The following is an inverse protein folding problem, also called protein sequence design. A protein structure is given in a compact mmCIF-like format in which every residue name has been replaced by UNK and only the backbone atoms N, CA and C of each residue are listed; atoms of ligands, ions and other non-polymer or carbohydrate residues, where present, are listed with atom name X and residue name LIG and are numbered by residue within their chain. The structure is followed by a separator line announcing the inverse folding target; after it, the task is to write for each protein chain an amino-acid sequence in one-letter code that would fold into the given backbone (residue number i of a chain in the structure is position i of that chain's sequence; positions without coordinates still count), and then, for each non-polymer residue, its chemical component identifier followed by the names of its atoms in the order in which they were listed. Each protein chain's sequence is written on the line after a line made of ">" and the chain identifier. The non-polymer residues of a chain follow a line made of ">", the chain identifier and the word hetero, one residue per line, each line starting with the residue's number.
data_IF_972205809339
#
_entry.id   IF_972205809339
#
_cell.length_a   1.000
_cell.length_b   1.000
_cell.length_c   1.000
_cell.angle_alpha   90.00
_cell.angle_beta   90.00
_cell.angle_gamma   90.00
#
_symmetry.space_group_name_H-M   'P 1'
#
loop_
_entity.id
_entity.type
_entity.pdbx_description
1 polymer ?
#
# COMPACT_ATOMS: atom_id res chain seq x y z
N UNK A 1 28.74 7.11 84.74
CA UNK A 1 29.88 6.73 83.69
C UNK A 1 30.32 5.68 83.01
N UNK A 2 30.97 6.17 81.78
CA UNK A 2 30.37 5.83 80.07
C UNK A 2 31.25 4.16 80.08
N UNK A 3 30.60 3.89 79.47
CA UNK A 3 30.73 2.50 78.41
C UNK A 3 31.26 2.58 77.25
N UNK A 4 32.18 1.67 77.12
CA UNK A 4 33.41 1.46 76.35
C UNK A 4 32.97 0.49 75.09
N UNK A 5 33.98 1.11 74.02
CA UNK A 5 34.29 0.09 72.27
C UNK A 5 33.12 0.87 71.61
N UNK A 6 33.53 0.93 70.62
CA UNK A 6 33.83 0.95 69.22
C UNK A 6 33.94 -0.76 68.55
N UNK A 7 33.12 -0.84 68.01
CA UNK A 7 33.46 -2.04 66.83
C UNK A 7 32.25 -1.61 65.76
N UNK A 8 32.19 -1.40 64.44
CA UNK A 8 31.05 -1.95 63.17
C UNK A 8 31.47 -0.36 62.53
N UNK A 9 32.29 -0.06 61.96
CA UNK A 9 32.25 0.52 60.40
C UNK A 9 31.70 -0.56 58.88
N UNK A 10 31.39 0.01 58.13
CA UNK A 10 30.68 -0.64 57.34
C UNK A 10 29.41 -1.25 57.12
N UNK A 11 28.99 -0.82 55.49
CA UNK A 11 27.57 -1.34 55.29
C UNK A 11 26.55 -0.58 55.00
N UNK A 12 26.41 0.59 54.03
CA UNK A 12 25.34 0.08 52.64
C UNK A 12 24.48 1.37 52.59
N UNK A 13 24.00 1.91 51.89
CA UNK A 13 24.65 1.90 50.50
C UNK A 13 23.23 2.71 49.68
N UNK A 14 23.55 4.12 49.59
CA UNK A 14 22.90 4.88 48.17
C UNK A 14 21.73 4.57 47.94
N UNK A 15 20.53 5.48 48.58
CA UNK A 15 19.18 5.00 48.33
C UNK A 15 18.71 6.27 46.97
N UNK A 16 19.76 5.53 45.82
CA UNK A 16 19.65 6.86 44.67
C UNK A 16 18.62 5.73 44.25
N UNK A 17 17.15 5.80 43.90
CA UNK A 17 16.48 5.64 43.25
C UNK A 17 16.90 5.94 41.94
N UNK A 18 17.37 5.07 41.30
CA UNK A 18 17.30 4.61 39.56
C UNK A 18 16.29 4.35 39.08
N UNK A 19 14.93 5.33 39.17
CA UNK A 19 13.92 5.03 38.34
C UNK A 19 14.76 4.65 36.54
N UNK A 20 15.65 3.26 36.54
CA UNK A 20 15.66 3.36 35.66
C UNK A 20 14.38 3.27 34.44
N UNK A 21 13.96 4.22 33.66
CA UNK A 21 13.30 4.54 33.15
C UNK A 21 13.63 3.95 31.79
N UNK A 22 13.37 2.14 31.66
CA UNK A 22 13.83 1.41 30.59
C UNK A 22 12.87 2.44 29.53
N UNK A 23 13.20 2.93 28.27
CA UNK A 23 12.75 3.72 27.14
C UNK A 23 12.80 2.33 26.39
N UNK A 24 12.05 1.30 26.79
CA UNK A 24 11.83 0.29 25.78
C UNK A 24 12.10 1.10 24.51
N UNK A 25 13.21 0.71 23.80
CA UNK A 25 13.27 1.60 22.43
C UNK A 25 12.17 0.86 21.82
N UNK A 26 11.13 1.26 21.03
CA UNK A 26 9.81 1.10 20.40
C UNK A 26 10.81 0.53 19.27
N UNK A 27 10.74 -0.40 18.57
CA UNK A 27 11.36 -0.85 17.43
C UNK A 27 10.62 0.31 16.47
N UNK A 28 11.34 0.82 15.38
CA UNK A 28 10.87 1.72 14.55
C UNK A 28 9.83 0.58 13.22
N UNK A 29 8.71 1.06 13.12
CA UNK A 29 7.84 0.29 11.88
C UNK A 29 8.55 0.78 11.00
N UNK A 30 8.71 -0.21 9.67
CA UNK A 30 8.90 -0.09 8.32
C UNK A 30 7.65 -0.11 7.49
N UNK A 31 7.46 0.34 6.83
CA UNK A 31 6.38 0.38 5.55
C UNK A 31 7.16 0.27 4.03
N UNK A 32 6.30 -0.49 3.18
CA UNK A 32 7.21 -0.55 1.87
C UNK A 32 5.78 0.59 1.10
N UNK A 33 5.75 1.56 -0.08
CA UNK A 33 4.63 2.32 -0.57
C UNK A 33 5.26 2.05 -1.97
N UNK A 34 4.36 1.66 -3.14
CA UNK A 34 4.78 1.43 -3.99
C UNK A 34 4.95 3.27 -4.73
N UNK A 35 6.07 3.84 -5.42
CA UNK A 35 5.68 5.08 -6.54
C UNK A 35 4.86 5.15 -7.13
N UNK A 36 3.45 6.04 -7.10
CA UNK A 36 2.73 5.84 -7.73
C UNK A 36 1.78 7.46 -7.77
N UNK A 37 1.56 8.09 -9.02
CA UNK A 37 0.78 9.04 -9.09
C UNK A 37 -0.18 9.35 -8.28
N UNK A 38 -0.12 10.33 -7.16
CA UNK A 38 -1.38 10.59 -6.32
C UNK A 38 -1.33 9.92 -5.30
N UNK A 39 -0.78 8.58 -5.28
CA UNK A 39 -1.32 7.71 -4.17
C UNK A 39 0.56 8.11 -3.14
N UNK A 40 1.69 7.87 -3.68
CA UNK A 40 3.14 8.17 -3.07
C UNK A 40 4.03 8.68 -3.92
N UNK A 41 4.07 9.87 -4.43
CA UNK A 41 4.76 11.06 -5.30
C UNK A 41 6.03 10.84 -4.73
N UNK A 42 6.37 11.10 -3.34
CA UNK A 42 7.86 11.18 -2.18
C UNK A 42 7.31 10.65 -0.96
N UNK A 43 8.45 11.03 -0.60
CA UNK A 43 8.51 10.41 1.10
C UNK A 43 7.31 11.28 1.81
N UNK A 44 7.29 12.73 1.25
CA UNK A 44 6.58 13.67 1.81
C UNK A 44 4.96 13.77 1.28
N UNK A 45 4.95 13.21 0.21
CA UNK A 45 3.36 13.85 -0.43
C UNK A 45 2.73 12.27 -1.58
N UNK A 46 1.18 12.79 -1.13
CA UNK A 46 0.45 11.39 -1.50
C UNK A 46 -0.46 10.97 -0.39
N UNK A 47 -1.17 10.57 -0.93
CA UNK A 47 -2.70 10.09 0.13
C UNK A 47 -1.92 9.37 0.92
N UNK A 48 -1.41 8.00 0.46
CA UNK A 48 -1.13 6.88 1.35
C UNK A 48 0.23 7.25 2.00
N UNK A 49 1.11 7.72 1.83
CA UNK A 49 2.00 8.68 2.96
C UNK A 49 1.30 9.42 3.77
N UNK A 50 0.52 10.28 3.77
CA UNK A 50 -0.41 11.13 4.67
C UNK A 50 -1.26 9.71 5.32
N UNK A 51 -1.76 8.69 5.24
CA UNK A 51 -2.57 7.69 5.26
C UNK A 51 -1.24 7.23 6.62
N UNK A 52 -0.38 6.89 6.49
CA UNK A 52 0.64 6.11 7.07
C UNK A 52 1.14 7.15 8.59
N UNK A 53 0.87 8.38 8.08
CA UNK A 53 1.52 9.41 9.11
C UNK A 53 0.61 9.58 10.02
N UNK A 54 -0.95 8.90 9.56
CA UNK A 54 -1.97 9.19 10.59
C UNK A 54 -2.35 8.24 11.36
N UNK A 55 -1.61 6.53 10.86
CA UNK A 55 -1.69 5.77 11.39
C UNK A 55 -0.26 6.07 12.66
N UNK A 56 0.62 6.27 12.31
CA UNK A 56 1.90 6.49 13.24
C UNK A 56 1.48 7.68 14.47
N UNK A 57 0.29 8.49 13.94
CA UNK A 57 -0.10 9.23 15.16
C UNK A 57 -1.08 8.55 16.00
N UNK A 58 -1.74 7.65 15.79
CA UNK A 58 -2.67 6.85 15.94
C UNK A 58 -1.99 5.51 17.42
N UNK A 59 -0.99 4.98 16.48
CA UNK A 59 -0.12 3.60 17.11
C UNK A 59 0.90 4.89 18.42
N UNK A 60 1.01 5.78 18.28
CA UNK A 60 1.84 7.05 19.09
C UNK A 60 3.29 6.06 18.96
N UNK A 61 3.71 5.56 17.17
CA UNK A 61 4.94 4.88 16.72
C UNK A 61 5.63 5.75 16.06
N UNK A 62 6.62 5.74 15.53
CA UNK A 62 7.43 6.24 14.25
C UNK A 62 7.05 5.05 13.43
N UNK A 63 6.46 5.16 12.01
CA UNK A 63 6.91 4.35 11.31
C UNK A 63 7.64 5.01 9.83
N UNK A 64 8.79 4.73 9.81
CA UNK A 64 9.77 4.60 8.57
C UNK A 64 9.09 4.37 6.98
N UNK A 65 9.07 5.68 6.09
CA UNK A 65 8.21 4.94 4.91
C UNK A 65 9.23 5.17 3.71
N UNK A 66 9.29 4.10 3.39
CA UNK A 66 10.31 3.50 2.00
C UNK A 66 9.18 3.47 0.67
N UNK A 67 9.84 4.44 -0.51
CA UNK A 67 8.99 4.75 -1.39
C UNK A 67 10.13 4.04 -2.47
N UNK A 68 9.67 3.41 -3.33
CA UNK A 68 10.47 2.68 -4.21
C UNK A 68 9.81 2.09 -5.22
N UNK A 69 9.71 1.39 -6.43
CA UNK A 69 9.14 0.58 -7.22
C UNK A 69 8.33 -0.41 -7.03
N UNK A 70 7.13 -0.39 -7.55
CA UNK A 70 5.96 -1.65 -6.70
C UNK A 70 6.20 -2.81 -6.72
N UNK A 71 7.02 -3.64 -7.72
CA UNK A 71 7.97 -4.95 -7.58
C UNK A 71 8.47 -5.11 -6.46
N UNK A 72 9.38 -3.95 -5.89
CA UNK A 72 10.29 -3.85 -5.13
C UNK A 72 9.47 -3.86 -3.66
N UNK A 73 8.96 -3.35 -3.64
CA UNK A 73 8.21 -2.55 -2.46
C UNK A 73 7.32 -3.92 -1.77
N UNK A 74 6.47 -4.91 -2.83
CA UNK A 74 5.93 -6.22 -2.76
C UNK A 74 7.12 -7.32 -2.25
N UNK A 75 8.73 -7.42 -2.98
CA UNK A 75 9.49 -8.20 -2.77
C UNK A 75 10.19 -7.65 -0.90
N UNK A 76 10.20 -6.64 -0.51
CA UNK A 76 10.58 -6.25 0.69
C UNK A 76 9.25 -6.95 1.84
N UNK A 77 8.60 -6.69 1.80
CA UNK A 77 7.31 -7.56 2.80
C UNK A 77 7.45 -8.97 2.70
N UNK A 78 7.41 -9.56 1.45
CA UNK A 78 8.12 -11.38 1.05
C UNK A 78 9.00 -11.86 1.80
N UNK A 79 10.13 -10.39 1.88
CA UNK A 79 11.56 -10.54 2.54
C UNK A 79 11.42 -10.19 3.94
N UNK A 80 10.62 -10.01 4.60
CA UNK A 80 10.39 -9.62 6.03
C UNK A 80 11.82 -8.21 5.83
N UNK A 81 11.90 -7.55 5.20
CA UNK A 81 12.51 -6.19 5.02
C UNK A 81 11.92 -5.23 5.76
N UNK A 82 10.55 -4.89 5.47
CA UNK A 82 9.68 -4.05 6.30
C UNK A 82 8.83 -5.02 6.86
N UNK A 83 7.77 -3.99 7.88
CA UNK A 83 6.50 -4.57 8.68
C UNK A 83 5.48 -5.01 8.14
N UNK A 84 5.63 -3.83 7.00
CA UNK A 84 4.32 -3.98 6.33
C UNK A 84 4.34 -3.31 4.92
N UNK A 85 3.31 -3.78 3.93
CA UNK A 85 3.14 -2.79 2.67
C UNK A 85 1.78 -2.48 1.97
N UNK A 86 1.87 -1.37 1.82
CA UNK A 86 0.71 -0.87 1.32
C UNK A 86 1.01 0.23 -0.07
N UNK A 87 0.01 0.29 -1.16
CA UNK A 87 -1.58 -0.56 -1.15
C UNK A 87 -1.20 -1.72 -1.78
N UNK A 88 -2.18 -3.18 -1.39
CA UNK A 88 -2.21 -4.28 -2.31
C UNK A 88 -3.87 -4.80 -2.65
N UNK A 89 -4.21 -5.07 -4.08
CA UNK A 89 -5.02 -5.33 -4.42
C UNK A 89 -5.12 -6.53 -3.89
N UNK A 90 -6.71 -7.24 -3.04
CA UNK A 90 -6.95 -8.66 -2.96
C UNK A 90 -7.45 -8.90 -3.95
N UNK A 91 -7.31 -9.86 -4.76
CA UNK A 91 -8.35 -10.36 -6.04
C UNK A 91 -9.37 -11.16 -5.13
N UNK A 92 -10.37 -11.33 -5.85
CA UNK A 92 -11.99 -12.04 -4.92
C UNK A 92 -11.34 -13.42 -5.12
N UNK A 93 -11.29 -14.10 -6.11
CA UNK A 93 -10.62 -15.45 -5.93
C UNK A 93 -9.72 -16.06 -4.86
N UNK A 94 -9.94 -16.70 -4.06
CA UNK A 94 -9.59 -17.24 -3.15
C UNK A 94 -7.64 -18.07 -3.17
N UNK A 95 -7.41 -17.58 -4.50
CA UNK A 95 -5.93 -18.50 -4.99
C UNK A 95 -4.61 -17.33 -4.17
N UNK A 96 -4.57 -17.61 -3.56
CA UNK A 96 -3.33 -17.45 -1.98
C UNK A 96 -2.96 -16.18 -1.93
N UNK A 97 -2.99 -16.38 -0.45
CA UNK A 97 -1.87 -15.41 0.39
C UNK A 97 -0.78 -16.37 -0.14
N UNK A 98 0.43 -16.00 -0.99
CA UNK A 98 1.93 -16.63 -1.24
C UNK A 98 2.15 -16.75 0.30
N UNK A 99 2.69 -17.91 0.14
CA UNK A 99 3.02 -18.61 1.93
C UNK A 99 3.63 -17.15 2.47
N UNK A 100 4.68 -16.48 1.72
CA UNK A 100 5.05 -15.30 2.55
C UNK A 100 4.56 -14.36 2.81
N UNK A 101 3.64 -13.78 2.86
CA UNK A 101 2.23 -12.85 3.62
C UNK A 101 1.04 -13.04 3.45
N UNK A 102 0.57 -12.23 4.63
CA UNK A 102 -1.31 -12.47 4.56
C UNK A 102 -1.61 -10.27 4.55
N UNK A 103 -3.16 -10.99 3.89
CA UNK A 103 -3.50 -9.51 3.76
C UNK A 103 -3.87 -9.34 5.56
N UNK A 104 -4.57 -7.30 5.50
CA UNK A 104 -5.14 -7.15 6.24
C UNK A 104 -6.36 -7.71 6.54
N UNK A 105 -7.31 -7.82 7.95
CA UNK A 105 -8.41 -8.04 8.21
C UNK A 105 -9.40 -6.88 7.66
N UNK A 106 -8.92 -5.65 7.62
CA UNK A 106 -9.60 -4.55 6.98
C UNK A 106 -9.06 -4.45 5.80
N UNK A 107 -10.04 -3.45 5.12
CA UNK A 107 -9.90 -3.06 3.83
C UNK A 107 -10.11 -1.43 3.99
N UNK A 108 -8.77 -1.28 3.58
CA UNK A 108 -8.59 0.47 3.47
C UNK A 108 -8.85 1.40 2.48
N UNK A 109 -9.35 1.16 1.74
CA UNK A 109 -10.37 1.71 0.50
C UNK A 109 -10.90 0.54 -0.44
N UNK A 110 -11.59 1.20 -1.56
CA UNK A 110 -11.58 0.38 -2.88
C UNK A 110 -11.02 0.77 -3.54
N UNK A 111 -10.53 0.88 -4.65
CA UNK A 111 -10.02 0.86 -6.09
C UNK A 111 -10.35 0.34 -7.53
N UNK A 112 -10.97 1.04 -8.22
CA UNK A 112 -11.12 0.97 -9.72
C UNK A 112 -10.24 0.65 -10.75
N UNK A 113 -10.25 -0.63 -11.08
CA UNK A 113 -9.04 -0.65 -12.25
C UNK A 113 -9.87 -1.05 -13.30
N UNK A 114 -9.40 -0.53 -14.56
CA UNK A 114 -9.95 0.36 -16.17
C UNK A 114 -8.92 -0.40 -16.74
N UNK A 115 -9.70 -0.85 -17.97
CA UNK A 115 -9.20 -1.02 -19.35
C UNK A 115 -8.88 0.12 -20.11
N UNK A 116 -8.10 0.55 -20.39
CA UNK A 116 -7.57 1.41 -21.38
C UNK A 116 -7.64 0.64 -22.82
N UNK A 117 -7.70 1.15 -23.80
CA UNK A 117 -7.59 0.32 -25.31
C UNK A 117 -7.82 1.75 -26.27
N UNK A 118 -7.58 1.58 -27.23
CA UNK A 118 -7.76 2.51 -28.68
C UNK A 118 -9.20 2.98 -28.78
N UNK A 119 -9.55 3.49 -29.25
CA UNK A 119 -11.24 3.91 -29.57
C UNK A 119 -11.42 2.98 -30.84
N UNK A 120 -10.66 2.63 -31.70
CA UNK A 120 -11.04 1.96 -33.13
C UNK A 120 -10.56 0.31 -32.37
N UNK A 121 -10.50 0.11 -31.23
CA UNK A 121 -10.46 -1.49 -30.96
C UNK A 121 -11.64 -1.87 -30.01
N UNK A 122 -12.53 -2.84 -30.57
CA UNK A 122 -12.97 -3.75 -29.12
C UNK A 122 -12.65 -4.74 -28.60
N UNK A 123 -12.58 -4.71 -26.91
CA UNK A 123 -12.21 -5.89 -26.37
C UNK A 123 -13.02 -6.39 -25.59
N UNK A 124 -13.22 -7.46 -26.09
CA UNK A 124 -14.18 -8.64 -24.96
C UNK A 124 -13.51 -8.50 -23.83
N UNK A 125 -14.19 -8.00 -22.37
CA UNK A 125 -13.63 -8.41 -21.30
C UNK A 125 -13.52 -9.73 -20.90
N UNK A 126 -14.80 -10.49 -20.93
CA UNK A 126 -15.05 -11.72 -20.79
C UNK A 126 -13.81 -12.58 -21.52
N UNK A 127 -12.79 -12.09 -22.57
CA UNK A 127 -11.74 -13.05 -23.36
C UNK A 127 -10.71 -12.06 -22.67
N UNK A 128 -10.06 -11.66 -22.04
CA UNK A 128 -8.37 -10.59 -22.31
C UNK A 128 -7.39 -11.70 -22.54
N UNK A 129 -7.67 -12.76 -22.72
CA UNK A 129 -6.48 -13.69 -22.86
C UNK A 129 -6.01 -13.79 -24.20
N UNK A 130 -7.21 -13.42 -25.58
CA UNK A 130 -6.78 -13.20 -26.69
C UNK A 130 -6.44 -12.10 -27.07
N UNK A 131 -6.26 -11.04 -25.92
CA UNK A 131 -5.52 -9.70 -26.70
C UNK A 131 -4.30 -9.29 -25.90
N UNK A 132 -3.51 -8.45 -26.48
CA UNK A 132 -2.23 -8.39 -25.85
C UNK A 132 -2.50 -6.97 -24.76
N UNK A 133 -2.69 -7.32 -23.71
CA UNK A 133 -3.21 -6.32 -22.57
C UNK A 133 -2.08 -6.16 -21.52
N UNK A 134 -1.42 -5.13 -21.00
CA UNK A 134 -0.96 -5.15 -20.18
C UNK A 134 -1.38 -4.49 -18.78
N UNK A 135 -0.79 -4.88 -17.92
CA UNK A 135 -0.66 -4.59 -16.64
C UNK A 135 0.50 -4.44 -15.59
N UNK A 136 0.64 -3.26 -14.60
CA UNK A 136 1.39 -3.13 -13.80
C UNK A 136 1.93 -4.68 -13.28
N UNK A 137 3.42 -4.70 -13.70
CA UNK A 137 4.58 -6.16 -13.33
C UNK A 137 4.24 -6.63 -12.01
N UNK A 138 4.04 -6.33 -10.97
CA UNK A 138 3.97 -6.45 -9.75
C UNK A 138 2.27 -7.33 -9.46
N UNK A 139 1.37 -6.71 -10.89
CA UNK A 139 0.40 -7.49 -10.75
C UNK A 139 0.22 -8.56 -11.38
N UNK A 140 0.49 -8.96 -12.19
CA UNK A 140 1.22 -10.40 -12.99
C UNK A 140 0.94 -11.50 -12.43
N UNK A 141 1.45 -11.84 -11.27
CA UNK A 141 0.98 -13.33 -10.58
C UNK A 141 -0.27 -13.13 -9.92
N UNK A 142 -0.96 -12.42 -9.93
CA UNK A 142 -2.69 -12.40 -9.64
C UNK A 142 -3.76 -11.71 -10.43
N UNK A 143 -3.65 -11.76 -12.00
CA UNK A 143 -3.83 -11.82 -13.00
C UNK A 143 -3.19 -13.12 -14.17
N UNK A 144 -4.48 -13.83 -13.49
CA UNK A 144 -3.71 -15.13 -14.61
C UNK A 144 -3.88 -15.10 -15.73
N UNK A 145 -5.32 -14.53 -16.03
CA UNK A 145 -5.22 -13.90 -17.69
C UNK A 145 -4.47 -13.01 -18.72
N UNK A 146 -3.32 -12.40 -17.59
CA UNK A 146 -2.87 -11.46 -18.42
C UNK A 146 -0.99 -11.92 -18.22
N UNK A 147 -0.41 -11.74 -19.48
CA UNK A 147 0.78 -12.06 -19.31
C UNK A 147 2.02 -10.88 -19.62
N UNK A 148 1.39 -9.51 -20.02
CA UNK A 148 2.36 -8.51 -19.81
C UNK A 148 2.26 -7.81 -19.14
N UNK A 149 4.06 -7.31 -18.44
CA UNK A 149 3.89 -6.28 -17.13
C UNK A 149 4.21 -5.04 -17.68
N UNK A 150 4.35 -3.83 -17.56
CA UNK A 150 4.73 -3.09 -17.56
C UNK A 150 5.39 -2.05 -15.96
N UNK A 151 6.73 -1.20 -16.04
CA UNK A 151 6.41 -0.59 -14.87
C UNK A 151 5.79 0.77 -14.94
N UNK A 152 5.78 1.73 -16.03
CA UNK A 152 5.23 2.55 -16.61
C UNK A 152 4.38 3.02 -17.16
N UNK A 153 3.25 3.61 -16.29
CA UNK A 153 1.56 3.77 -17.10
C UNK A 153 1.34 4.40 -18.23
N UNK A 154 2.70 5.79 -18.24
CA UNK A 154 2.57 6.78 -19.45
C UNK A 154 2.92 6.04 -20.80
N UNK A 155 3.93 4.79 -20.43
CA UNK A 155 4.29 4.09 -21.51
C UNK A 155 3.54 2.90 -21.94
N UNK A 156 2.56 2.68 -21.00
CA UNK A 156 1.90 1.30 -21.94
C UNK A 156 0.13 2.42 -22.31
N UNK A 157 0.36 3.70 -21.31
CA UNK A 157 -0.83 4.37 -22.56
C UNK A 157 0.14 5.29 -23.97
N UNK A 158 1.06 4.98 -24.14
CA UNK A 158 1.67 5.48 -25.22
C UNK A 158 1.07 4.09 -26.45
N UNK A 159 1.99 2.61 -25.81
CA UNK A 159 1.58 1.68 -26.05
C UNK A 159 0.21 2.02 -27.04
N UNK A 160 -0.72 1.83 -26.25
CA UNK A 160 -2.28 1.53 -26.56
C UNK A 160 -2.18 3.24 -27.51
N UNK A 161 -1.96 3.92 -27.49
CA UNK A 161 -2.52 5.14 -28.53
C UNK A 161 -1.58 4.41 -29.59
N UNK A 162 -0.76 4.05 -29.67
CA UNK A 162 -0.02 3.75 -31.06
C UNK A 162 -0.49 2.28 -31.23
N UNK A 163 -1.54 1.31 -31.07
CA UNK A 163 -1.53 0.48 -30.65
C UNK A 163 -0.56 -0.77 -31.30
N UNK A 164 0.47 -0.07 -30.15
CA UNK A 164 1.54 -1.65 -29.70
C UNK A 164 0.97 -2.51 -28.62
N UNK A 165 -0.26 -2.08 -28.33
CA UNK A 165 -0.79 -3.20 -27.16
C UNK A 165 -2.31 -2.87 -27.31
N UNK A 166 -3.16 -4.48 -27.27
CA UNK A 166 -4.58 -4.24 -27.28
C UNK A 166 -5.02 -3.25 -26.48
N UNK A 167 -4.78 -3.44 -24.61
CA UNK A 167 -4.94 -2.28 -23.78
C UNK A 167 -4.20 -2.53 -22.70
N UNK A 168 -4.78 -1.51 -21.84
CA UNK A 168 -3.66 -1.14 -20.45
C UNK A 168 -4.87 -1.57 -19.42
N UNK A 169 -4.40 -2.20 -18.22
CA UNK A 169 -5.62 -2.30 -17.35
C UNK A 169 -4.83 -1.97 -15.84
N UNK A 170 -5.00 -0.70 -15.16
CA UNK A 170 -4.97 0.10 -14.25
C UNK A 170 -5.88 0.13 -13.40
N UNK A 171 -5.11 0.71 -11.94
CA UNK A 171 -5.62 2.07 -11.59
C UNK A 171 -6.55 3.39 -12.04
N UNK A 172 -8.00 3.65 -11.82
CA UNK A 172 -8.19 4.87 -12.80
C UNK A 172 -7.80 5.77 -11.99
N UNK A 173 -7.33 5.66 -10.55
CA UNK A 173 -6.91 7.21 -9.76
C UNK A 173 -5.30 7.26 -10.11
N UNK A 174 -4.50 6.51 -10.27
CA UNK A 174 -3.19 6.80 -10.90
C UNK A 174 -2.86 7.18 -12.34
N UNK A 175 -4.13 6.34 -13.40
CA UNK A 175 -3.69 6.22 -14.95
C UNK A 175 -4.25 7.59 -15.35
N UNK A 176 -5.70 8.00 -14.66
CA UNK A 176 -6.65 9.10 -15.34
C UNK A 176 -5.81 10.28 -15.25
N UNK A 177 -5.46 10.74 -13.94
CA UNK A 177 -4.96 12.23 -14.05
C UNK A 177 -3.32 12.39 -15.29
N UNK A 178 -2.84 10.80 -15.30
CA UNK A 178 -1.45 11.12 -16.79
C UNK A 178 -2.52 11.07 -17.76
N UNK A 179 -3.38 10.07 -18.13
CA UNK A 179 -3.97 10.37 -19.38
C UNK A 179 -4.60 11.68 -19.42
N UNK A 180 -5.30 12.65 -18.74
CA UNK A 180 -6.08 14.25 -18.63
C UNK A 180 -5.20 14.87 -18.87
N UNK A 181 -3.57 14.72 -18.44
CA UNK A 181 -2.70 15.79 -19.25
C UNK A 181 -2.27 15.36 -20.05
N UNK A 182 -2.13 14.23 -20.55
CA UNK A 182 -1.92 13.92 -22.11
C UNK A 182 -2.67 13.80 -22.94
N UNK A 183 -3.90 14.37 -22.89
CA UNK A 183 -4.75 14.04 -23.93
C UNK A 183 -4.70 14.79 -25.25
N UNK A 184 -4.28 15.64 -25.66
CA UNK A 184 -3.51 15.82 -27.23
C UNK A 184 -2.53 14.52 -27.86
N UNK A 185 -1.51 14.30 -26.71
CA UNK A 185 -0.84 12.88 -27.42
C UNK A 185 -1.97 11.36 -27.13
N UNK A 186 -3.05 11.30 -26.42
CA UNK A 186 -3.36 10.08 -25.88
C UNK A 186 -4.79 10.36 -26.47
N UNK A 187 -5.44 11.40 -27.47
CA UNK A 187 -6.56 11.05 -27.82
C UNK A 187 -6.96 10.21 -28.38
N UNK A 188 -6.52 8.61 -28.70
CA UNK A 188 -7.26 7.79 -29.30
C UNK A 188 -7.59 6.88 -28.39
N UNK A 189 -6.82 7.05 -26.72
CA UNK A 189 -7.24 6.11 -25.52
C UNK A 189 -8.73 6.55 -25.29
N UNK A 190 -9.26 5.75 -24.85
CA UNK A 190 -10.85 5.18 -24.11
C UNK A 190 -10.79 4.36 -23.01
N UNK A 191 -11.09 4.24 -22.22
CA UNK A 191 -11.66 4.06 -21.01
C UNK A 191 -12.99 3.00 -20.83
N UNK A 192 -12.85 1.77 -20.13
CA UNK A 192 -14.13 1.04 -19.26
C UNK A 192 -14.06 0.67 -18.20
N UNK A 193 -14.39 0.33 -17.50
CA UNK A 193 -14.32 -0.25 -16.17
C UNK A 193 -14.46 -1.57 -16.36
N UNK A 194 -12.85 -2.42 -15.53
CA UNK A 194 -12.53 -3.42 -15.58
C UNK A 194 -13.08 -4.11 -14.26
N UNK A 195 -13.16 -3.46 -13.47
CA UNK A 195 -13.35 -4.19 -12.19
C UNK A 195 -13.13 -3.77 -10.96
N UNK A 196 -13.66 -3.58 -9.80
CA UNK A 196 -13.57 -2.92 -8.55
C UNK A 196 -12.47 -3.71 -7.58
N UNK A 197 -11.51 -3.34 -6.97
CA UNK A 197 -10.98 -4.58 -6.03
C UNK A 197 -11.09 -3.73 -4.14
N UNK A 198 -10.89 -4.27 -3.16
CA UNK A 198 -10.69 -4.19 -2.17
C UNK A 198 -9.25 -4.07 -2.05
N UNK A 199 -8.42 -2.34 -1.74
CA UNK A 199 -7.04 -2.54 -1.41
C UNK A 199 -7.09 -2.88 0.22
N UNK A 200 -6.03 -3.48 0.64
CA UNK A 200 -5.51 -3.98 1.83
C UNK A 200 -3.91 -3.75 1.92
N UNK A 201 -3.47 -3.56 3.59
CA UNK A 201 -2.30 -3.49 3.21
C UNK A 201 -1.73 -5.32 3.50
N UNK A 202 -0.58 -5.71 3.57
CA UNK A 202 0.03 -6.47 3.48
C UNK A 202 0.87 -6.97 4.36
N UNK A 203 1.27 -7.98 5.24
CA UNK A 203 2.38 -8.37 6.40
C UNK A 203 2.76 -9.54 5.82
N UNK A 204 4.01 -9.84 6.40
CA UNK A 204 4.95 -10.89 6.40
C UNK A 204 4.18 -11.81 7.02
N UNK A 205 3.96 -13.47 6.81
CA UNK A 205 3.43 -14.20 7.23
C UNK A 205 4.13 -14.57 8.74
N UNK A 206 4.37 -13.98 9.74
CA UNK A 206 5.14 -14.35 10.49
C UNK A 206 4.05 -13.83 12.37
N UNK A 207 4.53 -14.07 13.31
CA UNK A 207 4.08 -13.88 14.20
C UNK A 207 3.48 -12.58 14.59
N UNK A 208 4.34 -11.55 14.33
CA UNK A 208 5.13 -10.26 14.63
C UNK A 208 3.79 -9.23 13.41
N UNK A 209 4.04 -10.17 12.19
CA UNK A 209 3.04 -9.83 11.12
C UNK A 209 1.62 -9.78 11.44
N UNK A 210 0.98 -11.13 12.01
CA UNK A 210 -0.19 -11.22 12.53
C UNK A 210 -0.82 -10.24 13.59
N UNK A 211 0.12 -10.08 14.54
CA UNK A 211 -0.36 -9.16 15.75
C UNK A 211 -0.30 -7.88 14.97
N UNK A 212 0.76 -7.30 14.34
CA UNK A 212 0.65 -5.79 13.90
C UNK A 212 -0.89 -5.76 12.83
N UNK A 213 -1.07 -6.47 11.85
CA UNK A 213 -1.94 -6.61 11.17
C UNK A 213 -3.38 -6.52 12.37
N UNK A 214 -3.59 -7.18 13.43
CA UNK A 214 -4.77 -6.98 14.49
C UNK A 214 -4.99 -5.47 15.16
N UNK A 215 -3.77 -5.30 14.78
CA UNK A 215 -3.36 -3.43 15.67
C UNK A 215 -3.92 -2.52 14.62
N UNK A 216 -3.32 -2.87 13.66
CA UNK A 216 -3.52 -2.09 12.52
C UNK A 216 -5.15 -2.11 11.70
N UNK A 217 -5.58 -3.26 11.96
CA UNK A 217 -6.79 -3.47 11.70
C UNK A 217 -8.09 -2.77 12.61
N UNK A 218 -7.37 -3.19 13.83
CA UNK A 218 -8.52 -1.71 15.05
C UNK A 218 -8.79 -0.92 14.67
N UNK A 219 -7.48 0.28 14.37
CA UNK A 219 -7.06 1.67 13.79
C UNK A 219 -8.14 1.94 13.09
N UNK A 220 -8.27 1.23 11.66
CA UNK A 220 -8.31 1.04 10.78
C UNK A 220 -10.15 1.58 10.40
N UNK A 221 -10.54 0.10 11.49
CA UNK A 221 -11.94 0.32 11.91
C UNK A 221 -12.93 1.54 12.84
N UNK A 222 -11.88 1.86 13.89
CA UNK A 222 -12.35 3.14 14.53
C UNK A 222 -12.00 4.29 13.23
N UNK A 223 -10.87 4.22 12.49
CA UNK A 223 -11.14 5.69 11.23
C UNK A 223 -12.25 5.34 10.26
N UNK A 224 -12.84 4.13 10.44
CA UNK A 224 -13.73 3.89 8.95
C UNK A 224 -14.93 4.61 10.26
N UNK A 225 -15.69 3.77 11.14
CA UNK A 225 -16.89 4.16 12.25
C UNK A 225 -16.90 5.62 12.09
N UNK A 226 -15.26 6.48 12.23
CA UNK A 226 -15.44 8.01 12.76
C UNK A 226 -15.73 8.75 11.23
N UNK A 227 -15.46 7.77 9.92
CA UNK A 227 -15.89 8.87 8.80
C UNK A 227 -14.43 9.47 8.60
N UNK A 228 -13.12 9.31 9.53
CA UNK A 228 -11.73 10.00 9.12
C UNK A 228 -11.13 8.96 8.14
N UNK A 229 -11.33 7.85 7.66
CA UNK A 229 -10.88 7.26 6.71
C UNK A 229 -11.65 7.67 5.60
N UNK A 230 -12.48 8.31 5.36
CA UNK A 230 -13.20 8.26 3.68
C UNK A 230 -12.84 9.74 3.68
N UNK A 231 -12.97 10.78 5.12
CA UNK A 231 -12.24 12.16 4.61
C UNK A 231 -10.34 12.15 4.56
N UNK A 232 -10.27 11.27 4.64
CA UNK A 232 -8.34 10.90 4.29
C UNK A 232 -8.52 10.24 2.61
N UNK A 233 -8.90 9.72 2.69
CA UNK A 233 -8.66 8.50 1.16
C UNK A 233 -9.98 8.92 0.04
N UNK A 234 -10.76 10.03 0.06
CA UNK A 234 -11.17 10.58 -0.71
C UNK A 234 -10.31 10.62 -2.15
N UNK A 235 -10.07 11.02 -2.44
CA UNK A 235 -8.85 11.21 -3.71
C UNK A 235 -8.66 9.97 -4.32
N UNK A 236 -8.87 9.06 -3.83
CA UNK A 236 -8.69 7.75 -4.33
C UNK A 236 -9.63 6.54 -4.34
N UNK A 237 -10.32 6.96 -3.26
CA UNK A 237 -11.66 6.06 -3.36
C UNK A 237 -13.07 6.78 -3.31
N UNK A 238 -12.89 6.88 -4.76
CA UNK A 238 -14.64 7.34 -5.68
C UNK A 238 -15.13 6.17 -6.60
N UNK A 239 -16.14 6.38 -7.15
CA UNK A 239 -16.83 6.23 -7.63
C UNK A 239 -16.27 5.96 -8.74
N UNK A 240 -16.10 4.92 -9.76
CA UNK A 240 -15.67 4.84 -11.46
C UNK A 240 -16.90 6.12 -11.86
N UNK A 241 -15.97 7.12 -12.39
CA UNK A 241 -17.06 8.01 -13.39
C UNK A 241 -16.39 8.02 -14.88
N UNK A 242 -17.18 7.42 -16.24
CA UNK A 242 -16.58 7.63 -17.66
C UNK A 242 -16.50 8.95 -17.57
N UNK A 243 -15.66 9.54 -17.53
CA UNK A 243 -15.78 11.51 -17.54
C UNK A 243 -15.41 11.39 -19.23
N UNK A 244 -14.97 10.43 -20.06
CA UNK A 244 -14.58 10.31 -21.30
C UNK A 244 -16.08 10.75 -22.87
N UNK A 245 -17.35 10.26 -21.37
CA UNK A 245 -18.91 10.13 -22.40
C UNK A 245 -19.09 11.53 -22.34
#
# INVERSE_FOLDING_TARGET
>A
MITNRVFIKFICLLSVFFYCNSSIATDILRVSIPQMPVHAVSQNEGVLVDFVKVLAKKLDQNIEIQIVPFSRSIYYVVTNKVDFHLPFIKPNDDSLPKDNFIYSDETIFHVNFVLYTHKDRLVDISKLANYHIETDSAHLPFFGELKMGSSCILCSLKKVQHKMTDGYIFADSSTDPLLRENLALLAGVKRQLYKKFAVKMVFPNTKKGQELNKTLSAIINEMRLSGELEQLLFSVDFVYNDWQI
#
